data_IF_779649700607
#
_entry.id   IF_779649700607
#
_cell.length_a   1.000
_cell.length_b   1.000
_cell.length_c   1.000
_cell.angle_alpha   90.00
_cell.angle_beta   90.00
_cell.angle_gamma   90.00
#
_symmetry.space_group_name_H-M   'P 1'
#
loop_
_entity.id
_entity.type
_entity.pdbx_description
1 polymer ?
#
# COMPACT_ATOMS: atom_id res chain seq x y z
N UNK A 1 23.79 -7.34 5.27
CA UNK A 1 22.27 -8.06 5.41
C UNK A 1 21.27 -8.16 4.06
N UNK A 2 20.79 -9.17 3.70
CA UNK A 2 19.90 -9.00 2.38
C UNK A 2 18.72 -8.25 2.30
N UNK A 3 18.86 -7.19 0.99
CA UNK A 3 18.06 -6.93 0.84
C UNK A 3 16.42 -7.04 0.60
N UNK A 4 15.84 -6.66 1.66
CA UNK A 4 14.37 -6.84 1.43
C UNK A 4 13.58 -6.64 0.61
N UNK A 5 13.13 -7.17 0.00
CA UNK A 5 12.06 -6.82 -0.97
C UNK A 5 10.54 -7.05 -0.89
N UNK A 6 9.38 -6.44 -1.22
CA UNK A 6 7.98 -6.44 -1.16
C UNK A 6 7.34 -5.85 -2.69
N UNK A 7 6.40 -6.77 -2.34
CA UNK A 7 5.64 -7.30 -3.27
C UNK A 7 4.21 -5.98 -2.88
N UNK A 8 3.98 -4.73 -3.73
CA UNK A 8 2.86 -4.47 -3.49
C UNK A 8 2.24 -3.80 -5.12
N UNK A 9 0.69 -3.55 -4.99
CA UNK A 9 -0.51 -3.14 -5.49
C UNK A 9 -0.26 -1.66 -5.79
N UNK A 10 -0.22 -1.65 -7.02
CA UNK A 10 -0.31 0.48 -7.49
C UNK A 10 -1.53 0.30 -8.63
N UNK A 11 -2.40 1.24 -8.25
CA UNK A 11 -3.46 1.99 -9.42
C UNK A 11 -2.71 2.12 -10.73
N UNK A 12 -3.29 1.14 -11.36
CA UNK A 12 -2.38 1.76 -12.92
C UNK A 12 -3.13 2.43 -13.19
N UNK A 13 -4.29 2.57 -14.01
CA UNK A 13 -5.44 3.58 -14.87
C UNK A 13 -6.40 3.97 -14.14
N UNK A 14 -7.17 4.82 -14.11
CA UNK A 14 -8.91 4.34 -12.90
C UNK A 14 -9.93 4.03 -14.37
N UNK A 15 -10.32 3.41 -13.40
CA UNK A 15 -11.39 1.94 -13.61
C UNK A 15 -12.78 2.78 -14.39
N UNK A 16 -13.30 2.36 -15.59
CA UNK A 16 -14.31 2.50 -16.28
C UNK A 16 -15.13 1.51 -15.92
N UNK A 17 -16.23 2.23 -15.25
CA UNK A 17 -17.27 0.69 -14.71
C UNK A 17 -16.23 0.08 -13.72
N UNK A 18 -16.91 -1.54 -13.73
CA UNK A 18 -15.98 -2.06 -12.43
C UNK A 18 -14.36 -2.44 -13.35
N UNK A 19 -14.02 -2.23 -11.53
CA UNK A 19 -12.57 -2.60 -11.93
C UNK A 19 -12.27 -3.90 -12.28
N UNK A 20 -11.24 -3.87 -13.23
CA UNK A 20 -10.62 -5.18 -14.10
C UNK A 20 -9.09 -4.62 -13.72
N UNK A 21 -8.33 -6.32 -13.83
CA UNK A 21 -6.84 -6.87 -13.59
C UNK A 21 -5.86 -5.07 -14.00
N UNK A 22 -6.26 -4.96 -15.34
CA UNK A 22 -5.56 -3.75 -15.95
C UNK A 22 -5.84 -2.54 -15.12
N UNK A 23 -6.48 -2.47 -14.35
CA UNK A 23 -6.89 -0.97 -13.76
C UNK A 23 -5.39 -1.47 -12.67
N UNK A 24 -4.93 -2.51 -12.38
CA UNK A 24 -3.72 -2.52 -11.07
C UNK A 24 -2.35 -2.54 -11.57
N UNK A 25 -1.56 -2.58 -10.95
CA UNK A 25 -0.09 -2.87 -11.38
C UNK A 25 0.68 -3.72 -10.39
N UNK A 26 1.00 -5.04 -10.43
CA UNK A 26 2.22 -5.58 -9.19
C UNK A 26 3.37 -4.85 -9.39
N UNK A 27 4.10 -4.63 -8.25
CA UNK A 27 5.35 -3.75 -8.04
C UNK A 27 5.88 -4.78 -7.43
N UNK A 28 7.17 -4.94 -7.61
CA UNK A 28 8.24 -5.11 -6.41
C UNK A 28 8.90 -3.95 -6.01
N UNK A 29 9.09 -3.82 -4.41
CA UNK A 29 10.31 -2.20 -4.19
C UNK A 29 11.03 -3.23 -3.12
N UNK A 30 11.99 -2.21 -3.28
CA UNK A 30 13.02 -2.41 -1.66
C UNK A 30 12.64 -2.13 -0.50
N UNK A 31 12.72 -2.82 0.68
CA UNK A 31 12.30 -2.05 1.63
C UNK A 31 13.49 -2.00 2.55
N UNK A 32 14.20 -0.48 2.77
CA UNK A 32 14.61 -0.03 3.75
C UNK A 32 14.63 -0.43 5.02
N UNK A 33 15.63 -0.46 5.53
CA UNK A 33 15.90 -0.47 7.45
C UNK A 33 14.93 0.88 7.90
N UNK A 34 14.37 0.41 8.87
CA UNK A 34 13.71 1.61 9.30
C UNK A 34 14.67 2.75 9.81
N UNK A 35 14.02 3.77 8.99
CA UNK A 35 14.47 5.16 10.00
C UNK A 35 14.38 5.21 11.47
N UNK A 36 14.81 6.17 11.63
CA UNK A 36 15.12 7.11 13.52
C UNK A 36 13.43 6.93 13.82
N UNK A 37 12.69 6.35 14.30
CA UNK A 37 11.45 6.42 15.08
C UNK A 37 10.47 5.85 14.17
N UNK A 38 11.21 5.19 13.33
CA UNK A 38 9.77 4.07 12.10
C UNK A 38 10.37 2.59 12.82
N UNK A 39 9.06 2.15 12.43
CA UNK A 39 9.05 0.31 12.51
C UNK A 39 8.95 0.03 11.34
N UNK A 40 9.41 -1.25 11.00
CA UNK A 40 8.94 -1.86 9.80
C UNK A 40 7.89 -3.12 10.23
N UNK A 41 6.89 -3.23 8.80
CA UNK A 41 6.32 -4.31 9.44
C UNK A 41 6.01 -5.10 8.22
N UNK A 42 6.09 -6.35 8.21
CA UNK A 42 5.69 -7.50 7.61
C UNK A 42 4.20 -7.29 7.19
N UNK A 43 3.32 -6.76 6.56
CA UNK A 43 1.74 -7.37 6.14
C UNK A 43 2.06 -8.61 5.66
N UNK A 44 0.28 -8.95 6.77
CA UNK A 44 0.28 -10.44 6.56
C UNK A 44 -1.28 -10.91 5.91
N UNK A 45 -1.91 -9.77 6.65
CA UNK A 45 -3.34 -9.44 5.92
C UNK A 45 -3.57 -8.03 5.60
N UNK A 46 -4.30 -8.09 4.39
CA UNK A 46 -5.02 -7.02 4.09
C UNK A 46 -6.63 -6.79 3.91
N UNK A 47 -7.13 -6.08 3.76
CA UNK A 47 -8.44 -5.58 4.36
C UNK A 47 -8.96 -5.03 2.76
N UNK A 48 -9.97 -5.74 1.98
CA UNK A 48 -10.55 -5.00 0.90
C UNK A 48 -12.03 -4.74 0.54
N UNK A 49 -11.84 -3.50 1.39
CA UNK A 49 -13.07 -2.59 1.42
C UNK A 49 -14.14 -1.68 0.40
N UNK A 50 -15.10 -2.27 0.75
CA UNK A 50 -15.62 -1.17 -0.43
C UNK A 50 -15.40 0.54 -0.81
N UNK A 51 -15.41 1.02 0.24
CA UNK A 51 -14.75 2.61 0.04
C UNK A 51 -12.95 2.56 -0.83
N UNK A 52 -12.76 1.76 -1.10
CA UNK A 52 -11.40 1.69 -1.75
C UNK A 52 -12.21 1.83 -3.08
N UNK A 53 -13.19 1.49 -3.48
CA UNK A 53 -13.32 2.08 -5.08
C UNK A 53 -13.57 3.39 -5.46
N UNK A 54 -13.97 4.19 -4.25
CA UNK A 54 -14.41 5.53 -3.74
C UNK A 54 -12.94 6.49 -4.49
N UNK A 55 -12.27 5.77 -3.73
CA UNK A 55 -10.17 6.07 -4.08
C UNK A 55 -9.82 5.83 -5.25
N UNK A 56 -10.44 5.21 -6.27
CA UNK A 56 -10.08 4.77 -7.43
C UNK A 56 -10.06 6.21 -8.39
N UNK A 57 -11.40 6.59 -8.26
CA UNK A 57 -11.84 8.09 -9.17
C UNK A 57 -11.47 9.29 -8.36
N UNK A 58 -10.26 9.97 -9.26
CA UNK A 58 -9.96 11.27 -8.75
C UNK A 58 -11.04 12.56 -9.05
N UNK A 59 -11.51 12.55 -7.50
CA UNK A 59 -12.74 13.33 -7.04
C UNK A 59 -12.35 13.91 -5.79
N UNK A 60 -12.71 14.86 -5.42
CA UNK A 60 -12.76 15.72 -3.73
C UNK A 60 -13.19 15.02 -2.87
N UNK A 61 -12.60 13.74 -1.86
CA UNK A 61 -13.01 13.63 -0.66
C UNK A 61 -12.11 13.69 0.61
N UNK A 62 -12.93 13.17 1.74
CA UNK A 62 -12.33 13.57 2.73
C UNK A 62 -11.03 12.47 3.09
N UNK A 63 -10.85 11.22 2.84
CA UNK A 63 -9.75 10.20 2.25
C UNK A 63 -9.00 10.72 0.84
N UNK A 64 -8.19 11.24 0.96
CA UNK A 64 -7.20 11.09 -0.84
C UNK A 64 -7.73 10.18 -1.49
N UNK A 65 -7.81 10.18 -2.91
CA UNK A 65 -7.84 9.24 -4.00
C UNK A 65 -6.08 8.92 -3.93
N UNK A 66 -5.68 7.18 -4.52
CA UNK A 66 -5.03 6.47 -5.02
C UNK A 66 -4.48 7.41 -5.75
N UNK A 67 -2.80 7.63 -6.33
CA UNK A 67 -2.98 8.13 -6.95
C UNK A 67 -1.70 7.06 -8.50
N UNK A 68 -2.03 7.47 -9.78
CA UNK A 68 -1.71 6.65 -10.38
C UNK A 68 0.03 6.02 -10.31
N UNK A 69 -0.08 5.02 -10.58
CA UNK A 69 1.22 4.47 -10.39
C UNK A 69 1.87 4.49 -8.67
N UNK A 70 0.91 5.05 -7.95
CA UNK A 70 1.62 4.53 -6.88
C UNK A 70 1.10 3.71 -6.12
N UNK A 71 1.53 2.92 -4.97
CA UNK A 71 1.15 1.77 -3.93
C UNK A 71 -0.52 2.29 -3.49
N UNK A 72 -1.32 1.16 -3.43
CA UNK A 72 -2.49 1.29 -3.16
C UNK A 72 -2.65 1.19 -1.77
N UNK A 73 -3.27 1.92 -0.95
CA UNK A 73 -3.44 1.77 0.70
C UNK A 73 -4.60 1.38 1.18
N UNK A 74 -4.52 0.31 2.61
CA UNK A 74 -5.31 -0.44 2.87
C UNK A 74 -5.35 -1.01 4.42
N UNK A 75 -6.41 -0.67 5.05
CA UNK A 75 -6.02 -2.11 6.36
C UNK A 75 -5.52 -3.16 6.24
N UNK A 76 -4.55 -2.97 7.03
CA UNK A 76 -3.75 -4.40 6.87
C UNK A 76 -3.49 -5.06 8.52
N UNK A 77 -3.57 -6.28 8.76
CA UNK A 77 -2.23 -6.93 10.10
C UNK A 77 -0.69 -7.42 9.55
N UNK A 78 -0.15 -7.06 10.00
CA UNK A 78 1.39 -7.36 10.09
C UNK A 78 2.13 -7.51 11.29
N UNK A 79 3.11 -8.30 11.18
CA UNK A 79 4.14 -8.50 12.23
C UNK A 79 5.07 -7.56 12.13
N UNK A 80 5.58 -6.70 13.24
CA UNK A 80 6.83 -6.00 13.07
C UNK A 80 7.77 -6.78 12.76
N UNK A 81 8.94 -6.65 12.29
CA UNK A 81 10.20 -7.22 11.57
C UNK A 81 11.13 -6.35 12.31
N UNK A 82 11.18 -5.40 12.28
CA UNK A 82 12.52 -4.49 12.73
C UNK A 82 11.99 -2.93 13.48
N UNK A 83 12.31 -2.23 14.72
CA UNK A 83 12.03 -1.50 15.01
C UNK A 83 13.47 -0.41 15.02
N UNK A 84 13.03 0.75 14.82
CA UNK A 84 14.32 1.96 15.27
C UNK A 84 13.21 3.30 16.11
N UNK A 85 11.62 2.97 16.45
CA UNK A 85 11.39 3.67 17.37
C UNK A 85 11.62 3.39 18.76
N UNK A 86 11.56 4.37 19.82
CA UNK A 86 12.23 4.48 21.29
C UNK A 86 10.96 3.42 21.90
N UNK A 87 10.15 3.65 21.96
CA UNK A 87 8.80 2.88 22.22
C UNK A 87 8.29 1.80 21.61
N UNK A 88 8.65 1.36 21.23
CA UNK A 88 8.66 0.08 20.55
C UNK A 88 9.09 -1.06 20.71
#
# INVERSE_FOLDING_TARGET
MAQLTSTEWALAQRPVGLPQLSDFQKKTTDVPEPGDGEIQVKNEWMSVDPYMRGRMYDRESYVPPFQIGETMQGGAIGRVTASNHPGY
#
